data_IF_380429160343
#
_entry.id   IF_380429160343
#
_cell.length_a   1.000
_cell.length_b   1.000
_cell.length_c   1.000
_cell.angle_alpha   90.00
_cell.angle_beta   90.00
_cell.angle_gamma   90.00
#
_symmetry.space_group_name_H-M   'P 1'
#
loop_
_entity.id
_entity.type
_entity.pdbx_description
1 polymer ?
#
# COMPACT_ATOMS: atom_id res chain seq x y z
N UNK A 1 -20.64 7.96 -9.44
CA UNK A 1 -21.22 8.31 -8.58
C UNK A 1 -21.05 9.33 -7.97
N UNK A 2 -21.88 9.29 -6.73
CA UNK A 2 -22.42 11.07 -6.30
C UNK A 2 -20.97 11.30 -5.12
N UNK A 3 -20.55 12.01 -5.43
CA UNK A 3 -18.94 12.27 -3.86
C UNK A 3 -20.03 13.41 -3.25
N UNK A 4 -20.47 12.77 -1.96
CA UNK A 4 -20.98 13.28 -1.05
C UNK A 4 -20.43 13.56 0.04
N UNK A 5 -18.82 13.42 0.35
CA UNK A 5 -18.39 13.48 1.76
C UNK A 5 -17.19 14.90 1.78
N UNK A 6 -17.29 15.26 2.40
CA UNK A 6 -16.27 16.25 2.71
C UNK A 6 -15.19 15.83 3.06
N UNK A 7 -13.76 16.11 3.04
CA UNK A 7 -12.42 15.64 3.51
C UNK A 7 -12.46 14.94 4.90
N UNK A 8 -13.17 15.55 5.84
CA UNK A 8 -12.83 15.18 6.86
C UNK A 8 -13.52 14.09 7.50
N UNK A 9 -15.44 13.91 6.89
CA UNK A 9 -15.72 12.74 6.80
C UNK A 9 -15.12 12.06 5.98
N UNK A 10 -14.88 11.81 5.25
CA UNK A 10 -13.93 11.02 3.74
C UNK A 10 -12.56 10.22 5.00
N UNK A 11 -12.03 11.28 5.67
CA UNK A 11 -10.71 10.25 5.95
C UNK A 11 -11.57 9.67 6.84
N UNK A 12 -12.39 9.89 8.19
CA UNK A 12 -12.88 9.18 9.01
C UNK A 12 -13.38 7.68 8.52
N UNK A 13 -14.21 7.67 7.26
CA UNK A 13 -14.40 7.04 6.75
C UNK A 13 -13.90 5.80 5.76
N UNK A 14 -12.70 6.45 5.26
CA UNK A 14 -11.71 5.72 4.73
C UNK A 14 -10.23 5.12 6.17
N UNK A 15 -10.51 5.91 7.05
CA UNK A 15 -9.40 5.67 7.41
C UNK A 15 -8.09 5.83 7.74
N UNK A 16 -8.08 6.69 6.04
CA UNK A 16 -6.96 7.31 5.84
C UNK A 16 -6.50 9.20 6.15
N UNK A 17 -5.41 9.00 6.80
CA UNK A 17 -5.48 10.59 7.47
C UNK A 17 -5.53 11.57 5.86
N UNK A 18 -6.16 12.93 5.95
CA UNK A 18 -6.42 14.19 5.58
C UNK A 18 -5.16 14.18 4.50
N UNK A 19 -4.24 14.13 5.03
CA UNK A 19 -2.59 14.70 4.54
C UNK A 19 -2.32 14.02 3.45
N UNK A 20 -2.44 12.51 3.92
CA UNK A 20 -2.27 12.05 3.22
C UNK A 20 -3.01 11.20 1.82
N UNK A 21 -4.66 11.45 1.97
CA UNK A 21 -5.35 11.51 1.16
C UNK A 21 -5.35 12.90 -0.07
N UNK A 22 -4.78 14.00 0.78
CA UNK A 22 -4.70 15.38 -0.03
C UNK A 22 -2.91 15.05 -0.99
N UNK A 23 -2.45 13.99 -0.32
CA UNK A 23 -0.99 13.74 -1.01
C UNK A 23 -1.07 13.13 -2.61
N UNK A 24 -2.05 12.21 -1.96
CA UNK A 24 -2.00 11.50 -3.50
C UNK A 24 -3.28 11.87 -4.36
N UNK A 25 -4.05 12.99 -4.08
CA UNK A 25 -4.08 13.93 -4.98
C UNK A 25 -3.50 14.64 -5.63
N UNK A 26 -2.16 15.06 -4.88
CA UNK A 26 -1.18 15.82 -6.07
C UNK A 26 -0.58 15.33 -6.88
N UNK A 27 -0.35 14.01 -6.39
CA UNK A 27 0.56 12.96 -7.13
C UNK A 27 -0.28 12.35 -8.11
N UNK A 28 -2.00 12.78 -8.76
CA UNK A 28 -2.45 12.01 -9.71
C UNK A 28 -3.12 10.54 -9.38
N UNK A 29 -2.83 10.08 -7.93
CA UNK A 29 -3.05 8.71 -7.48
C UNK A 29 -4.70 8.33 -7.33
N UNK A 30 -5.40 10.04 -7.13
CA UNK A 30 -6.33 9.87 -6.53
C UNK A 30 -7.49 10.94 -8.06
N UNK A 31 -8.38 10.73 -7.86
CA UNK A 31 -8.70 11.67 -9.01
C UNK A 31 -9.43 13.00 -8.99
N UNK A 32 -9.46 14.28 -9.61
CA UNK A 32 -9.57 15.67 -8.85
C UNK A 32 -11.05 15.45 -8.14
N UNK A 33 -11.45 15.75 -7.14
CA UNK A 33 -12.75 15.74 -6.39
C UNK A 33 -13.31 16.75 -6.93
N UNK A 34 -14.54 16.26 -7.01
CA UNK A 34 -15.88 17.17 -7.48
C UNK A 34 -16.00 18.32 -6.35
N UNK A 35 -16.15 19.39 -6.58
CA UNK A 35 -16.38 20.75 -5.92
C UNK A 35 -17.34 21.91 -5.76
N UNK A 36 -18.33 21.86 -4.45
CA UNK A 36 -19.30 22.39 -4.56
C UNK A 36 -18.98 23.70 -4.99
N UNK A 37 -20.03 24.75 -5.55
CA UNK A 37 -19.92 25.94 -5.81
C UNK A 37 -19.03 26.57 -4.58
N UNK A 38 -19.01 26.26 -3.54
CA UNK A 38 -18.60 26.85 -2.19
C UNK A 38 -17.16 26.68 -1.67
N UNK A 39 -16.53 26.24 -3.55
CA UNK A 39 -15.19 25.31 -3.48
C UNK A 39 -14.88 24.22 -2.41
N UNK A 40 -15.51 23.67 -1.98
CA UNK A 40 -15.57 22.70 -0.95
C UNK A 40 -15.38 21.12 -1.71
N UNK A 41 -14.14 20.21 -1.52
CA UNK A 41 -13.99 19.22 -2.36
C UNK A 41 -14.82 17.82 -1.59
N UNK A 42 -15.26 17.48 -2.30
CA UNK A 42 -16.34 16.46 -2.53
C UNK A 42 -15.53 14.50 -2.40
N UNK A 43 -16.03 13.77 -1.97
CA UNK A 43 -15.17 12.57 -2.38
C UNK A 43 -16.58 11.65 -2.31
N UNK A 44 -16.08 10.41 -2.85
CA UNK A 44 -17.31 8.86 -3.13
C UNK A 44 -16.73 7.76 -1.94
N UNK A 45 -17.82 7.47 -1.87
CA UNK A 45 -17.34 5.85 -1.33
C UNK A 45 -16.70 5.18 -2.15
N UNK A 46 -16.65 5.19 -3.48
CA UNK A 46 -15.52 4.78 -4.37
C UNK A 46 -14.35 5.21 -4.07
N UNK A 47 -13.83 6.43 -3.99
CA UNK A 47 -12.62 7.32 -3.77
C UNK A 47 -11.97 6.66 -2.60
N UNK A 48 -13.03 6.11 -1.26
CA UNK A 48 -12.99 5.90 -0.41
C UNK A 48 -11.78 4.67 -0.62
N UNK A 49 -12.25 3.40 -0.98
CA UNK A 49 -12.13 1.92 -1.46
C UNK A 49 -10.85 2.44 -2.11
N UNK A 50 -10.21 3.20 -3.17
CA UNK A 50 -9.15 3.96 -3.88
C UNK A 50 -8.03 3.64 -2.80
N UNK A 51 -8.73 4.86 -2.33
CA UNK A 51 -7.36 5.48 -0.98
C UNK A 51 -7.01 4.28 -0.17
N UNK A 52 -8.01 3.62 0.74
CA UNK A 52 -7.90 3.01 1.33
C UNK A 52 -6.86 1.81 0.61
N UNK A 53 -7.21 1.17 -0.47
CA UNK A 53 -6.42 0.22 -1.71
C UNK A 53 -4.97 0.76 -1.47
N UNK A 54 -4.55 2.05 -2.01
CA UNK A 54 -3.37 2.89 -2.13
C UNK A 54 -2.40 2.04 -0.42
N UNK A 55 -3.39 3.09 0.40
CA UNK A 55 -2.53 3.10 1.58
C UNK A 55 -2.21 1.69 1.88
N UNK A 56 -2.71 0.61 2.19
CA UNK A 56 -2.64 -0.63 2.40
C UNK A 56 -1.75 -1.07 1.43
N UNK A 57 -1.28 -0.62 0.30
CA UNK A 57 -0.10 -1.22 -0.45
C UNK A 57 1.32 -0.24 -0.22
N UNK A 58 1.08 1.08 0.20
CA UNK A 58 2.20 1.37 1.06
C UNK A 58 2.88 0.70 2.09
N UNK A 59 1.77 0.13 3.01
CA UNK A 59 2.49 -0.67 4.25
C UNK A 59 2.83 -1.75 3.87
N UNK A 60 2.76 -2.31 2.79
CA UNK A 60 3.37 -3.47 2.14
C UNK A 60 5.05 -2.90 1.59
N UNK A 61 5.18 -2.18 1.65
CA UNK A 61 6.53 -0.71 1.34
C UNK A 61 6.53 -1.01 0.15
N UNK A 62 5.69 -0.61 -0.75
CA UNK A 62 5.95 -0.47 -1.93
C UNK A 62 5.76 1.28 -1.63
N UNK A 63 6.88 2.31 -2.69
CA UNK A 63 6.73 3.42 -2.87
C UNK A 63 6.06 4.25 -3.53
N UNK A 64 5.40 5.48 -3.48
CA UNK A 64 4.91 6.53 -3.93
C UNK A 64 4.86 6.16 -5.56
N UNK A 65 6.46 6.32 -6.26
CA UNK A 65 6.73 5.95 -7.52
C UNK A 65 6.54 4.76 -8.19
N UNK A 66 6.53 4.06 -7.34
CA UNK A 66 5.93 2.71 -7.68
C UNK A 66 4.55 2.12 -7.72
N UNK A 67 3.52 3.01 -7.10
CA UNK A 67 2.71 3.19 -7.31
C UNK A 67 1.73 3.80 -8.56
N UNK A 68 2.66 4.62 -8.70
CA UNK A 68 1.98 5.96 -10.01
C UNK A 68 2.22 5.15 -10.79
N UNK A 69 3.46 4.23 -11.11
CA UNK A 69 3.81 3.68 -11.85
C UNK A 69 2.84 2.64 -12.50
N UNK A 70 2.45 1.84 -11.38
CA UNK A 70 1.74 0.44 -11.53
C UNK A 70 0.25 0.95 -11.79
N UNK A 71 -0.34 2.15 -11.52
CA UNK A 71 -1.70 2.26 -12.10
C UNK A 71 -1.77 2.97 -13.00
N UNK A 72 -0.83 3.63 -13.59
CA UNK A 72 -0.09 3.53 -14.77
C UNK A 72 -0.48 2.55 -16.07
N UNK A 73 0.19 1.43 -15.70
CA UNK A 73 -0.09 0.25 -16.08
C UNK A 73 -1.14 -0.60 -16.29
N UNK A 74 -1.68 -0.21 -15.38
CA UNK A 74 -3.18 -0.98 -14.83
C UNK A 74 -4.22 -0.06 -15.77
N UNK A 75 -3.97 1.25 -16.40
CA UNK A 75 -5.13 1.63 -17.05
C UNK A 75 -4.39 1.99 -18.42
N UNK A 76 -3.23 1.17 -18.83
CA UNK A 76 -3.05 0.96 -20.60
C UNK A 76 -4.08 -0.53 -21.14
N UNK A 77 -3.90 -0.15 -22.42
CA UNK A 77 -4.68 -0.92 -23.13
C UNK A 77 -4.08 -1.89 -23.87
N UNK A 78 -2.97 -1.71 -24.13
CA UNK A 78 -1.96 -2.16 -25.00
C UNK A 78 -1.10 -3.36 -24.39
N UNK A 79 -0.74 -4.26 -24.49
CA UNK A 79 0.48 -5.29 -24.32
C UNK A 79 1.45 -4.96 -23.26
N UNK A 80 1.87 -5.27 -22.10
CA UNK A 80 3.29 -4.53 -21.43
C UNK A 80 4.47 -4.48 -21.58
N UNK A 81 5.26 -3.86 -22.29
CA UNK A 81 6.75 -3.88 -22.20
C UNK A 81 7.51 -4.73 -21.79
N UNK A 82 8.99 -4.80 -22.77
CA UNK A 82 9.60 -5.90 -22.10
C UNK A 82 10.32 -5.28 -20.51
N UNK A 83 10.35 -3.49 -20.48
CA UNK A 83 10.85 -2.65 -19.33
C UNK A 83 9.63 -2.89 -18.45
N UNK A 84 8.22 -2.45 -19.01
CA UNK A 84 7.40 -2.86 -18.00
C UNK A 84 7.42 -4.40 -17.11
N UNK A 85 7.19 -5.49 -17.62
CA UNK A 85 7.75 -6.41 -17.29
C UNK A 85 8.47 -6.71 -16.45
N UNK A 86 9.98 -6.00 -16.86
CA UNK A 86 10.77 -6.07 -15.47
C UNK A 86 10.75 -5.56 -14.71
N UNK A 87 9.76 -4.17 -14.79
CA UNK A 87 9.42 -3.48 -13.30
C UNK A 87 8.21 -4.33 -12.46
N UNK A 88 7.36 -4.89 -13.23
CA UNK A 88 6.40 -5.67 -12.38
C UNK A 88 6.93 -7.19 -11.41
N UNK A 89 7.88 -7.52 -12.13
CA UNK A 89 8.74 -8.67 -11.90
C UNK A 89 9.71 -7.84 -10.33
N UNK A 90 10.06 -6.88 -10.76
CA UNK A 90 10.98 -6.35 -9.30
C UNK A 90 10.36 -6.08 -8.52
N UNK A 91 8.98 -6.10 -8.54
CA UNK A 91 7.79 -5.47 -7.24
C UNK A 91 7.21 -7.87 -7.05
N UNK A 92 7.46 -8.22 -7.63
CA UNK A 92 6.81 -9.43 -7.08
C UNK A 92 8.06 -10.13 -6.64
N UNK A 93 9.12 -10.02 -6.84
CA UNK A 93 10.57 -10.50 -6.24
C UNK A 93 10.12 -9.86 -4.90
N UNK A 94 10.13 -8.24 -4.44
CA UNK A 94 10.16 -7.95 -2.98
C UNK A 94 9.23 -8.02 -2.31
N UNK A 95 7.70 -8.57 -2.90
CA UNK A 95 6.65 -9.07 -2.15
C UNK A 95 7.03 -10.38 -1.82
N UNK A 96 7.72 -11.07 -2.50
CA UNK A 96 8.33 -12.19 -2.03
C UNK A 96 9.20 -12.73 -0.95
N UNK A 97 9.82 -11.47 -0.56
CA UNK A 97 11.21 -11.39 -0.12
C UNK A 97 10.33 -10.98 1.37
N UNK A 98 9.41 -10.17 1.38
CA UNK A 98 8.53 -9.56 2.29
C UNK A 98 7.59 -10.50 3.07
N UNK A 99 7.10 -11.47 2.06
CA UNK A 99 6.21 -13.29 2.86
C UNK A 99 7.09 -13.48 3.17
N UNK A 100 8.42 -13.67 2.70
CA UNK A 100 9.28 -14.48 3.36
C UNK A 100 9.99 -14.49 4.76
N UNK A 101 10.20 -12.80 4.86
CA UNK A 101 9.96 -12.75 6.12
C UNK A 101 9.25 -12.51 7.29
N UNK A 102 7.94 -12.49 6.56
CA UNK A 102 6.71 -12.27 7.25
C UNK A 102 6.35 -13.92 8.23
N UNK A 103 6.85 -14.88 7.13
CA UNK A 103 6.47 -16.05 7.68
C UNK A 103 7.67 -16.29 8.36
N UNK A 104 8.80 -16.13 8.46
CA UNK A 104 9.97 -16.57 9.59
C UNK A 104 9.04 -16.01 11.05
N UNK A 105 8.53 -14.78 10.66
CA UNK A 105 8.04 -14.09 11.67
C UNK A 105 7.18 -14.95 12.52
N UNK A 106 6.36 -15.33 11.78
CA UNK A 106 5.04 -15.89 12.47
C UNK A 106 5.53 -17.08 12.67
N UNK A 107 6.66 -17.99 12.76
CA UNK A 107 7.02 -19.45 12.95
C UNK A 107 7.98 -18.80 14.65
N UNK A 108 8.52 -17.78 14.84
CA UNK A 108 9.60 -17.17 16.10
C UNK A 108 8.24 -16.68 16.70
N UNK A 109 6.92 -16.30 16.56
CA UNK A 109 6.04 -16.21 17.33
C UNK A 109 5.32 -16.75 17.69
N UNK A 110 5.38 -17.89 17.20
CA UNK A 110 4.64 -19.41 17.57
C UNK A 110 5.23 -20.28 18.28
N UNK A 111 6.70 -20.08 18.54
CA UNK A 111 7.81 -20.87 18.65
C UNK A 111 7.41 -20.26 20.78
N UNK A 112 7.66 -18.49 20.74
CA UNK A 112 7.38 -17.76 22.08
C UNK A 112 6.42 -17.77 22.60
N UNK A 113 5.14 -18.49 21.71
CA UNK A 113 4.18 -18.40 22.41
C UNK A 113 3.94 -19.97 23.24
N UNK A 114 4.64 -20.98 22.26
CA UNK A 114 5.10 -22.44 23.08
C UNK A 114 5.84 -22.69 23.84
N UNK A 115 6.69 -21.43 24.61
CA UNK A 115 7.54 -21.47 25.21
C UNK A 115 9.01 -21.42 25.19
N UNK A 116 9.12 -21.46 23.85
CA UNK A 116 10.68 -21.59 23.27
C UNK A 116 11.15 -20.23 23.83
N UNK A 117 12.43 -20.39 24.29
CA UNK A 117 13.37 -18.80 24.51
C UNK A 117 14.49 -18.59 23.71
N UNK A 118 14.81 -17.42 23.74
CA UNK A 118 16.04 -17.07 23.30
C UNK A 118 16.84 -17.50 24.04
N UNK A 119 18.45 -17.68 23.42
CA UNK A 119 18.91 -17.10 21.94
C UNK A 119 18.46 -17.81 20.60
N UNK A 120 17.77 -19.49 20.82
CA UNK A 120 17.70 -19.84 19.65
C UNK A 120 16.68 -19.00 18.51
N UNK A 121 15.29 -18.44 19.76
CA UNK A 121 14.61 -17.38 18.84
C UNK A 121 15.60 -16.53 17.25
N UNK A 122 16.34 -15.82 18.37
CA UNK A 122 17.72 -14.86 17.92
C UNK A 122 17.88 -15.36 17.18
N UNK A 123 18.51 -16.81 17.04
CA UNK A 123 18.83 -17.36 15.51
C UNK A 123 18.31 -17.83 14.60
N UNK A 124 17.15 -18.15 14.42
CA UNK A 124 16.16 -18.20 13.88
C UNK A 124 15.43 -16.91 13.12
N UNK A 125 15.45 -15.91 13.78
CA UNK A 125 15.21 -14.94 13.32
C UNK A 125 16.50 -14.23 12.53
N UNK A 126 17.00 -14.08 12.78
CA UNK A 126 18.68 -13.29 12.27
C UNK A 126 19.39 -14.29 11.50
N UNK A 127 19.44 -15.85 11.22
CA UNK A 127 19.65 -17.19 10.68
C UNK A 127 20.61 -16.49 10.21
N UNK A 128 22.19 -16.66 10.77
CA UNK A 128 23.35 -16.75 10.05
C UNK A 128 23.42 -15.10 8.91
N UNK A 129 22.52 -14.12 9.07
CA UNK A 129 22.70 -13.77 7.78
C UNK A 129 23.09 -12.16 8.40
N UNK A 130 23.08 -12.24 10.16
CA UNK A 130 23.89 -10.77 10.86
C UNK A 130 25.31 -11.08 11.15
N UNK A 131 26.05 -10.51 10.11
CA UNK A 131 27.64 -10.63 10.67
C UNK A 131 27.88 -9.22 10.37
#
# INVERSE_FOLDING_TARGET
MEKTMKISDFSAFSGVPSETIRYYERRGLLPAPARKPSNYRMYSKEDAARVRFLHHLQSLGLSLRQLVSLLSLCDEQEPLSVDDKSFVDAILEELDARRALSDRLETVLRELKAGQRCPDIAEKMFGGGLQ
#
